data_IF_447961167409
#
_entry.id   IF_447961167409
#
_cell.length_a   1.000
_cell.length_b   1.000
_cell.length_c   1.000
_cell.angle_alpha   90.00
_cell.angle_beta   90.00
_cell.angle_gamma   90.00
#
_symmetry.space_group_name_H-M   'P 1'
#
loop_
_entity.id
_entity.type
_entity.pdbx_description
1 polymer ?
#
# COMPACT_ATOMS: atom_id res chain seq x y z
N UNK A 1 22.96 11.60 14.09
CA UNK A 1 21.82 10.72 14.94
C UNK A 1 21.21 9.50 13.80
N UNK A 2 20.90 8.70 14.20
CA UNK A 2 20.59 7.51 13.28
C UNK A 2 19.27 6.68 14.40
N UNK A 3 17.88 6.91 14.17
CA UNK A 3 16.83 6.97 14.66
C UNK A 3 16.02 5.25 14.54
N UNK A 4 15.83 5.04 15.75
CA UNK A 4 14.70 4.24 15.31
C UNK A 4 13.87 4.26 16.94
N UNK A 5 12.97 3.29 16.66
CA UNK A 5 11.61 3.21 17.35
C UNK A 5 11.73 1.74 17.89
N UNK A 6 11.87 1.17 19.04
CA UNK A 6 11.71 -0.39 19.47
C UNK A 6 9.93 -1.02 18.76
N UNK A 7 10.02 -2.21 18.45
CA UNK A 7 8.68 -2.95 18.10
C UNK A 7 9.15 -3.92 18.94
N UNK A 8 8.10 -5.15 18.94
CA UNK A 8 8.43 -6.30 19.35
C UNK A 8 9.66 -7.21 19.62
N UNK A 9 9.40 -7.72 20.43
CA UNK A 9 10.78 -8.11 21.20
C UNK A 9 12.21 -7.02 20.94
N UNK A 10 13.18 -7.77 20.19
CA UNK A 10 14.44 -7.14 20.08
C UNK A 10 14.86 -6.51 18.34
N UNK A 11 13.34 -5.97 18.10
CA UNK A 11 13.46 -5.42 16.38
C UNK A 11 13.44 -3.85 16.80
N UNK A 12 14.27 -3.08 16.03
CA UNK A 12 12.87 -1.43 16.33
C UNK A 12 13.36 -0.54 14.24
N UNK A 13 12.59 -0.28 14.71
CA UNK A 13 12.14 0.36 13.18
C UNK A 13 12.61 1.50 13.36
N UNK A 14 13.24 1.63 11.40
CA UNK A 14 14.08 3.13 11.44
C UNK A 14 13.16 4.21 11.18
N UNK A 15 13.11 5.49 11.93
CA UNK A 15 12.61 6.74 12.33
C UNK A 15 13.12 7.72 11.55
N UNK A 16 14.45 7.59 11.06
CA UNK A 16 15.48 8.66 10.16
C UNK A 16 16.74 8.74 10.58
N UNK A 17 17.27 10.06 10.27
CA UNK A 17 18.81 10.15 10.26
C UNK A 17 18.99 11.77 10.55
N UNK A 18 19.50 12.16 11.55
CA UNK A 18 19.38 13.76 11.87
C UNK A 18 20.92 14.08 12.52
N UNK A 19 21.07 15.57 12.13
CA UNK A 19 22.18 16.11 12.18
C UNK A 19 22.00 16.49 13.61
N UNK A 20 22.81 16.64 14.98
CA UNK A 20 22.69 17.45 16.22
C UNK A 20 23.93 18.71 15.84
N UNK A 21 23.12 19.23 15.91
CA UNK A 21 23.77 21.07 15.79
C UNK A 21 24.06 21.73 17.21
N UNK A 22 24.06 21.10 17.93
CA UNK A 22 24.49 21.17 19.48
C UNK A 22 23.06 21.55 20.68
N UNK A 23 23.32 22.30 21.45
CA UNK A 23 22.65 22.13 22.47
C UNK A 23 21.53 23.75 22.43
N UNK A 24 20.77 23.44 22.68
CA UNK A 24 19.71 24.68 22.20
C UNK A 24 19.21 25.49 23.41
N UNK A 25 19.03 24.54 24.68
CA UNK A 25 18.68 24.95 25.77
C UNK A 25 18.80 23.96 26.69
N UNK A 26 19.29 24.50 27.84
CA UNK A 26 19.70 23.64 29.00
C UNK A 26 17.66 23.87 29.79
N UNK A 27 17.84 22.60 30.46
CA UNK A 27 16.35 22.46 30.94
C UNK A 27 16.88 21.79 32.65
N UNK A 28 15.82 22.62 33.27
CA UNK A 28 16.01 22.04 34.84
C UNK A 28 16.36 20.52 35.48
N UNK A 29 17.03 20.34 36.18
CA UNK A 29 17.78 19.10 36.45
C UNK A 29 16.64 18.30 36.91
N UNK A 30 16.76 16.99 36.19
CA UNK A 30 15.67 15.88 36.61
C UNK A 30 16.16 14.67 37.29
N UNK A 31 15.80 14.91 38.38
CA UNK A 31 16.52 13.23 39.25
C UNK A 31 17.63 13.31 39.91
N UNK A 32 18.30 14.67 39.78
CA UNK A 32 19.84 14.93 39.67
C UNK A 32 20.82 14.90 38.59
N UNK A 33 20.21 14.64 37.63
CA UNK A 33 21.12 14.45 36.11
C UNK A 33 20.31 15.59 35.37
N UNK A 34 20.98 16.40 35.19
CA UNK A 34 21.37 17.79 33.64
C UNK A 34 20.65 17.63 32.73
N UNK A 35 19.57 18.27 32.23
CA UNK A 35 18.65 17.90 30.95
C UNK A 35 19.13 19.49 29.82
N UNK A 36 19.06 18.94 28.51
CA UNK A 36 19.42 19.69 27.42
C UNK A 36 18.45 19.54 26.40
N UNK A 37 17.78 20.67 25.59
CA UNK A 37 17.42 20.27 24.19
C UNK A 37 18.07 20.61 23.35
N UNK A 38 18.20 20.13 22.41
CA UNK A 38 18.95 19.56 21.40
C UNK A 38 18.36 20.59 19.85
N UNK A 39 19.16 21.21 19.22
CA UNK A 39 19.04 21.24 18.23
C UNK A 39 19.61 20.03 17.08
N UNK A 40 18.02 19.81 16.71
CA UNK A 40 17.86 18.44 15.62
C UNK A 40 17.10 18.56 14.25
N UNK A 41 18.62 18.18 12.90
CA UNK A 41 17.69 18.85 12.10
C UNK A 41 17.98 17.21 10.81
N UNK A 42 16.50 16.99 10.76
CA UNK A 42 16.67 15.64 9.86
C UNK A 42 17.29 15.91 8.17
N UNK A 43 17.77 14.91 7.58
CA UNK A 43 19.00 14.92 7.09
C UNK A 43 17.97 13.99 5.68
N UNK A 44 17.98 14.91 4.93
CA UNK A 44 17.27 14.24 3.80
C UNK A 44 17.87 13.31 3.18
N UNK A 45 17.61 12.63 2.18
CA UNK A 45 17.53 11.25 1.50
C UNK A 45 17.46 9.93 1.41
N UNK A 46 16.89 10.07 3.15
CA UNK A 46 16.71 8.73 3.58
C UNK A 46 15.14 8.35 4.04
N UNK A 47 14.50 9.04 3.17
CA UNK A 47 12.52 8.77 3.22
C UNK A 47 12.16 7.77 2.90
N UNK A 48 12.44 7.03 1.74
CA UNK A 48 12.03 5.57 1.20
C UNK A 48 12.59 4.53 2.14
N UNK A 49 13.32 4.82 3.63
CA UNK A 49 14.17 3.63 4.39
C UNK A 49 12.84 4.12 5.54
N UNK A 50 12.84 5.15 5.84
CA UNK A 50 12.02 5.53 7.07
C UNK A 50 10.77 4.66 7.19
N UNK A 51 10.20 4.30 8.38
CA UNK A 51 8.85 3.59 8.73
C UNK A 51 9.15 1.98 7.98
N UNK A 52 10.21 1.90 6.99
CA UNK A 52 10.18 0.28 6.41
C UNK A 52 11.63 -0.69 6.98
N UNK A 53 12.50 0.07 7.10
CA UNK A 53 13.28 -1.01 7.43
C UNK A 53 13.79 -1.12 9.18
N UNK A 54 13.21 -2.32 9.59
CA UNK A 54 13.45 -3.41 10.55
C UNK A 54 15.29 -3.56 11.00
N UNK A 55 15.40 -3.61 12.13
CA UNK A 55 16.34 -3.89 12.08
C UNK A 55 16.69 -4.46 13.59
N UNK A 56 17.35 -5.81 13.70
CA UNK A 56 17.84 -6.19 15.13
C UNK A 56 18.37 -5.30 15.80
N UNK A 57 17.74 -5.30 16.79
CA UNK A 57 18.10 -4.28 18.02
C UNK A 57 18.84 -4.94 19.52
N UNK A 58 20.13 -5.51 19.12
CA UNK A 58 20.56 -6.91 19.93
C UNK A 58 20.25 -6.65 21.39
N UNK A 59 20.84 -5.48 21.68
CA UNK A 59 20.81 -4.85 23.59
C UNK A 59 19.23 -3.86 23.72
N UNK A 60 18.36 -4.62 24.27
CA UNK A 60 16.73 -3.53 24.42
C UNK A 60 17.14 -2.83 25.67
N UNK A 61 17.71 -2.87 26.49
CA UNK A 61 18.31 -2.24 27.78
C UNK A 61 18.78 -0.84 27.34
N UNK A 62 19.78 -1.11 26.08
CA UNK A 62 20.60 0.30 25.55
C UNK A 62 20.41 0.45 24.85
N UNK A 63 19.55 2.14 24.98
CA UNK A 63 18.75 2.77 24.06
C UNK A 63 20.10 3.90 22.76
N UNK A 64 20.52 3.82 23.52
CA UNK A 64 21.81 4.58 22.68
C UNK A 64 23.06 3.48 22.34
N UNK A 65 23.74 3.64 21.04
CA UNK A 65 24.54 2.46 20.72
C UNK A 65 25.35 3.45 20.21
N UNK A 66 26.83 3.57 19.75
CA UNK A 66 27.81 4.00 18.96
C UNK A 66 27.74 3.14 17.27
N UNK A 67 28.25 3.55 16.15
CA UNK A 67 27.78 3.41 15.19
C UNK A 67 27.98 1.58 15.43
N UNK A 68 27.89 0.96 14.48
CA UNK A 68 27.70 -0.85 14.53
C UNK A 68 26.77 -1.09 13.74
N UNK A 69 27.55 -2.67 13.14
CA UNK A 69 26.64 -2.98 11.84
C UNK A 69 25.46 -3.75 12.61
N UNK A 70 24.24 -3.33 12.28
CA UNK A 70 23.06 -4.11 12.75
C UNK A 70 22.01 -4.89 11.56
N UNK A 71 22.26 -6.12 11.55
CA UNK A 71 21.46 -6.92 10.88
C UNK A 71 20.09 -6.42 10.50
N UNK A 72 19.83 -6.21 9.07
CA UNK A 72 18.38 -5.76 8.46
C UNK A 72 17.60 -6.96 8.67
N UNK A 73 16.31 -7.41 10.11
CA UNK A 73 15.39 -8.16 9.53
C UNK A 73 14.45 -8.28 8.53
N UNK A 74 13.95 -7.16 8.09
CA UNK A 74 13.03 -6.81 7.17
C UNK A 74 12.78 -5.96 6.38
N UNK A 75 12.73 -5.66 5.48
CA UNK A 75 12.19 -4.17 5.02
C UNK A 75 10.67 -4.17 4.32
N UNK A 76 9.96 -3.51 5.50
CA UNK A 76 8.35 -3.37 5.15
C UNK A 76 8.50 -2.22 3.99
N UNK A 77 6.95 -2.82 3.24
CA UNK A 77 6.44 -2.24 2.38
C UNK A 77 6.15 -0.49 2.55
N UNK A 78 7.01 0.05 2.73
CA UNK A 78 6.33 1.75 2.95
C UNK A 78 5.26 2.06 2.51
N UNK A 79 4.70 2.72 2.74
CA UNK A 79 3.55 3.89 3.06
C UNK A 79 4.12 5.14 1.96
N UNK A 80 4.52 5.54 0.42
CA UNK A 80 4.80 7.02 0.21
C UNK A 80 4.02 8.12 0.56
N UNK A 81 4.53 9.55 0.46
CA UNK A 81 3.80 10.30 0.52
C UNK A 81 2.25 10.16 0.13
N UNK A 82 1.56 10.68 1.40
CA UNK A 82 -0.31 10.18 1.75
C UNK A 82 -0.88 8.72 1.74
N UNK A 83 0.24 8.20 2.15
CA UNK A 83 -0.54 6.62 3.05
C UNK A 83 -0.28 5.70 1.39
N UNK A 84 0.48 5.78 0.61
CA UNK A 84 0.50 5.27 -0.48
C UNK A 84 1.66 4.07 -0.23
N UNK A 85 0.74 2.62 -0.75
CA UNK A 85 1.81 1.57 -0.82
C UNK A 85 2.61 1.55 -1.76
N UNK A 86 4.11 1.03 -1.49
CA UNK A 86 4.92 1.25 -2.44
C UNK A 86 4.71 -0.21 -3.52
N UNK A 87 4.76 -0.22 -4.60
CA UNK A 87 4.41 -1.34 -5.90
C UNK A 87 5.98 -2.06 -5.67
N UNK A 88 5.55 -3.71 -5.31
CA UNK A 88 6.57 -4.07 -4.84
C UNK A 88 6.41 -5.51 -6.42
N UNK A 89 5.08 -6.33 -6.10
CA UNK A 89 4.51 -7.19 -7.53
C UNK A 89 2.73 -7.46 -7.37
N UNK A 90 2.80 -7.90 -8.63
CA UNK A 90 1.33 -7.72 -8.85
C UNK A 90 0.58 -8.44 -7.81
N UNK A 91 1.35 -9.59 -7.22
CA UNK A 91 0.43 -10.22 -6.34
C UNK A 91 -0.11 -9.85 -5.14
N UNK A 92 0.59 -8.54 -4.70
CA UNK A 92 0.73 -8.19 -3.59
C UNK A 92 0.08 -6.84 -3.53
N UNK A 93 -0.70 -6.47 -4.40
CA UNK A 93 -1.41 -5.42 -4.58
C UNK A 93 -2.63 -5.39 -4.12
N UNK A 94 -2.88 -4.97 -3.03
CA UNK A 94 -4.46 -5.08 -2.33
C UNK A 94 -4.54 -3.11 -2.07
N UNK A 95 -5.52 -2.59 -2.83
CA UNK A 95 -5.76 -1.15 -2.23
C UNK A 95 -7.16 -0.96 -2.10
N UNK A 96 -7.42 0.00 -1.35
CA UNK A 96 -8.73 0.10 -0.56
C UNK A 96 -8.93 1.65 -1.64
N UNK A 97 -10.06 1.84 -1.81
CA UNK A 97 -10.64 2.86 -2.98
C UNK A 97 -9.94 4.34 -2.52
N UNK A 98 -9.53 4.75 -1.37
CA UNK A 98 -9.13 6.00 -1.52
C UNK A 98 -7.07 5.99 -2.14
N UNK A 99 -6.79 4.71 -1.76
CA UNK A 99 -5.22 4.19 -2.37
C UNK A 99 -5.50 4.61 -3.32
N UNK A 100 -6.67 3.85 -4.13
CA UNK A 100 -6.48 3.58 -5.88
C UNK A 100 -6.87 4.81 -6.76
N UNK A 101 -7.77 5.49 -5.69
CA UNK A 101 -8.02 7.10 -6.48
C UNK A 101 -6.53 7.86 -6.45
N UNK A 102 -6.14 7.94 -5.49
CA UNK A 102 -4.31 8.75 -4.79
C UNK A 102 -4.00 8.04 -6.20
N UNK A 103 -3.41 6.94 -6.52
CA UNK A 103 -2.62 6.88 -7.20
C UNK A 103 -2.64 7.18 -8.73
N UNK A 104 -3.98 6.80 -8.72
CA UNK A 104 -4.71 7.61 -10.72
C UNK A 104 -4.49 9.30 -10.55
N UNK A 105 -5.34 9.74 -9.89
CA UNK A 105 -5.21 10.95 -10.12
C UNK A 105 -4.39 11.73 -9.93
N UNK A 106 -2.88 11.14 -9.29
CA UNK A 106 -1.82 11.46 -8.79
C UNK A 106 -0.63 11.43 -10.06
N UNK A 107 -1.34 10.19 -10.73
CA UNK A 107 -0.76 9.59 -12.00
C UNK A 107 0.53 9.28 -11.52
N UNK A 108 0.63 8.50 -10.60
CA UNK A 108 1.73 8.23 -9.85
C UNK A 108 2.35 7.63 -10.80
N UNK A 109 3.96 7.56 -11.09
CA UNK A 109 4.91 7.14 -12.62
C UNK A 109 5.12 5.99 -12.52
N UNK A 110 5.40 5.42 -11.02
CA UNK A 110 5.56 3.92 -11.10
C UNK A 110 4.63 3.33 -10.90
N UNK A 111 3.54 3.50 -9.93
CA UNK A 111 2.26 2.55 -10.68
C UNK A 111 1.94 2.84 -11.97
N UNK A 112 1.50 3.93 -12.21
CA UNK A 112 1.51 3.83 -13.87
C UNK A 112 2.04 2.92 -14.72
N UNK A 113 3.55 2.81 -14.65
CA UNK A 113 4.24 2.12 -15.66
C UNK A 113 4.15 0.79 -15.39
N UNK A 114 3.72 0.43 -14.06
CA UNK A 114 3.33 -0.95 -13.74
C UNK A 114 2.20 -1.87 -14.28
N UNK A 115 1.08 -0.86 -14.26
CA UNK A 115 0.03 -1.45 -14.68
C UNK A 115 -0.52 -1.18 -15.70
N UNK A 116 0.31 0.00 -16.52
CA UNK A 116 0.20 -0.29 -17.90
C UNK A 116 0.65 -0.99 -18.43
N UNK A 117 1.73 -2.12 -18.28
CA UNK A 117 2.63 -2.63 -18.60
C UNK A 117 1.76 -4.53 -18.85
N UNK A 118 0.51 -4.62 -18.02
CA UNK A 118 -0.15 -5.46 -18.17
C UNK A 118 -1.31 -5.91 -18.19
N UNK A 119 -1.95 -7.03 -18.28
CA UNK A 119 -3.61 -6.68 -18.14
C UNK A 119 -3.47 -7.98 -16.85
N UNK A 120 -4.75 -7.93 -16.28
CA UNK A 120 -4.95 -8.95 -15.13
C UNK A 120 -6.50 -9.45 -14.86
N UNK A 121 -6.62 -10.66 -14.19
CA UNK A 121 -7.87 -10.79 -13.51
C UNK A 121 -7.61 -10.16 -12.20
N UNK A 122 -8.86 -9.28 -11.93
CA UNK A 122 -8.55 -8.71 -10.42
C UNK A 122 -10.11 -8.98 -9.57
N UNK A 123 -10.15 -8.50 -8.05
CA UNK A 123 -11.15 -9.00 -7.75
C UNK A 123 -11.21 -7.53 -6.94
N UNK A 124 -12.40 -7.76 -6.71
CA UNK A 124 -13.09 -6.52 -5.82
C UNK A 124 -13.52 -7.16 -4.50
N UNK A 125 -13.59 -6.74 -3.56
CA UNK A 125 -13.85 -7.39 -2.07
C UNK A 125 -14.77 -6.38 -1.41
N UNK A 126 -15.90 -6.40 -0.99
CA UNK A 126 -16.96 -5.80 -0.18
C UNK A 126 -16.37 -6.47 0.82
N UNK A 127 -15.64 -5.32 1.62
CA UNK A 127 -15.25 -6.12 3.27
C UNK A 127 -16.91 -5.90 4.59
N UNK A 128 -17.55 -5.20 4.07
CA UNK A 128 -18.85 -4.83 4.67
C UNK A 128 -19.83 -6.40 4.77
N UNK A 129 -19.67 -6.79 3.81
CA UNK A 129 -20.50 -8.73 3.88
C UNK A 129 -19.73 -9.45 3.25
N UNK A 130 -18.92 -9.50 2.48
CA UNK A 130 -17.63 -10.59 1.92
C UNK A 130 -18.09 -10.87 0.72
N UNK A 131 -19.17 -9.86 -0.13
CA UNK A 131 -18.93 -10.46 -1.50
C UNK A 131 -18.25 -10.17 -2.11
N UNK A 132 -17.76 -10.61 -3.30
CA UNK A 132 -16.77 -10.23 -4.24
C UNK A 132 -17.21 -9.96 -5.83
N UNK A 133 -16.51 -9.37 -6.31
CA UNK A 133 -16.35 -9.19 -7.89
C UNK A 133 -14.97 -9.68 -8.69
N UNK A 134 -15.27 -10.19 -9.48
CA UNK A 134 -14.21 -10.97 -10.64
C UNK A 134 -14.44 -9.92 -11.63
N UNK A 135 -13.26 -9.60 -12.12
CA UNK A 135 -13.37 -9.09 -13.66
C UNK A 135 -11.62 -8.97 -14.16
N UNK A 136 -11.74 -8.72 -15.72
CA UNK A 136 -10.49 -9.23 -16.62
C UNK A 136 -10.21 -7.62 -16.80
N UNK A 137 -9.08 -7.45 -17.36
CA UNK A 137 -8.70 -6.33 -18.47
C UNK A 137 -7.98 -7.30 -19.89
N UNK A 138 -8.31 -6.73 -20.63
CA UNK A 138 -7.56 -7.22 -22.18
C UNK A 138 -7.28 -5.90 -23.07
N UNK A 139 -6.87 -4.43 -22.25
CA UNK A 139 -6.33 -3.50 -23.40
C UNK A 139 -5.38 -3.14 -23.69
N UNK A 140 -5.24 -1.42 -24.16
CA UNK A 140 -3.88 -1.26 -24.60
C UNK A 140 -3.18 -0.79 -23.56
N UNK A 141 -4.38 -0.24 -22.75
CA UNK A 141 -3.78 0.43 -21.37
C UNK A 141 -3.40 -0.30 -20.42
N UNK A 142 -3.29 -1.77 -20.05
CA UNK A 142 -3.71 -2.40 -19.22
C UNK A 142 -4.89 -2.44 -17.78
N UNK A 143 -3.86 -2.91 -17.06
CA UNK A 143 -4.82 -2.59 -15.34
C UNK A 143 -4.92 -1.50 -15.10
N UNK A 144 -3.97 -0.08 -15.58
CA UNK A 144 -4.12 1.02 -15.33
C UNK A 144 -5.68 1.44 -15.99
N UNK A 145 -5.62 1.87 -17.52
CA UNK A 145 -7.26 1.55 -18.41
C UNK A 145 -8.27 1.45 -17.31
N UNK A 146 -8.55 0.07 -16.86
CA UNK A 146 -9.82 -0.41 -16.41
C UNK A 146 -9.57 0.10 -14.82
N UNK A 147 -8.88 0.16 -13.91
CA UNK A 147 -8.72 0.56 -12.67
C UNK A 147 -9.03 2.25 -12.55
N UNK A 148 -8.53 2.86 -13.86
CA UNK A 148 -9.16 4.77 -13.58
C UNK A 148 -10.60 4.52 -14.11
N UNK A 149 -11.03 3.65 -14.69
CA UNK A 149 -12.64 3.95 -14.18
C UNK A 149 -13.37 3.85 -13.32
N UNK A 150 -12.90 2.91 -12.38
CA UNK A 150 -13.19 2.66 -10.89
C UNK A 150 -12.74 3.68 -10.07
N UNK A 151 -11.50 4.26 -10.65
CA UNK A 151 -11.08 5.55 -9.79
C UNK A 151 -12.12 6.60 -9.70
N UNK A 152 -12.82 6.69 -10.72
CA UNK A 152 -13.49 7.81 -11.15
C UNK A 152 -15.11 7.65 -10.67
N UNK A 153 -15.64 6.46 -10.91
CA UNK A 153 -17.03 5.89 -10.38
C UNK A 153 -16.81 4.88 -9.51
N UNK A 154 -16.15 4.90 -8.81
CA UNK A 154 -16.34 3.13 -7.83
C UNK A 154 -16.63 2.24 -8.28
N UNK A 155 -17.45 1.99 -9.32
CA UNK A 155 -18.21 1.45 -10.14
C UNK A 155 -18.02 0.70 -11.11
N UNK A 156 -16.93 1.32 -12.07
CA UNK A 156 -16.64 0.80 -13.65
C UNK A 156 -17.56 0.32 -14.60
N UNK A 157 -18.64 1.11 -14.28
CA UNK A 157 -20.18 0.77 -14.83
C UNK A 157 -20.33 -0.95 -14.58
N UNK A 158 -20.06 -1.52 -13.59
CA UNK A 158 -20.61 -2.45 -13.03
C UNK A 158 -22.21 -2.28 -12.28
N UNK A 159 -23.10 -3.49 -12.81
CA UNK A 159 -24.40 -2.87 -12.16
C UNK A 159 -24.47 -3.26 -10.59
N UNK A 160 -23.81 -4.40 -10.35
CA UNK A 160 -23.86 -4.26 -9.08
C UNK A 160 -23.13 -3.65 -8.08
N UNK A 161 -22.27 -3.18 -8.28
CA UNK A 161 -21.52 -2.23 -7.46
C UNK A 161 -21.89 -1.17 -7.66
N UNK A 162 -22.95 -0.36 -8.91
CA UNK A 162 -22.88 0.76 -8.93
C UNK A 162 -24.37 0.75 -8.26
N UNK A 163 -25.26 -0.44 -7.66
CA UNK A 163 -26.49 -0.36 -6.76
C UNK A 163 -26.19 0.15 -5.53
N UNK A 164 -24.81 -0.52 -5.31
CA UNK A 164 -23.97 -0.31 -3.18
C UNK A 164 -23.66 0.92 -3.42
N UNK A 165 -23.49 1.77 -4.93
CA UNK A 165 -22.52 3.86 -4.60
C UNK A 165 -24.15 4.29 -4.60
N UNK A 166 -25.19 3.82 -5.53
CA UNK A 166 -26.44 4.60 -6.19
C UNK A 166 -26.79 4.70 -4.13
N UNK A 167 -26.97 3.68 -3.34
CA UNK A 167 -27.21 3.67 -1.80
C UNK A 167 -26.58 4.48 -0.78
N UNK A 168 -24.98 4.41 -1.27
CA UNK A 168 -24.16 6.08 -0.63
C UNK A 168 -23.23 6.00 -1.38
N UNK A 169 -23.03 7.40 -1.68
CA UNK A 169 -22.21 7.91 -2.18
C UNK A 169 -20.54 7.49 -2.05
N UNK A 170 -20.59 7.25 -0.57
CA UNK A 170 -19.49 7.06 0.46
C UNK A 170 -18.84 5.11 0.40
N UNK A 171 -19.67 4.23 -0.24
CA UNK A 171 -19.83 2.89 0.43
C UNK A 171 -18.63 2.52 -0.68
N UNK A 172 -17.60 3.02 -1.57
CA UNK A 172 -16.85 2.03 -1.98
C UNK A 172 -15.34 2.43 -1.33
N UNK A 173 -15.28 4.13 -0.91
CA UNK A 173 -14.03 4.63 0.15
C UNK A 173 -14.25 3.19 1.67
N UNK A 174 -15.77 3.19 2.16
CA UNK A 174 -15.38 2.23 3.27
C UNK A 174 -15.19 0.96 2.97
N UNK A 175 -15.80 0.36 1.83
CA UNK A 175 -16.19 -0.87 1.95
C UNK A 175 -15.21 -2.11 0.67
N UNK A 176 -14.85 -0.68 -0.55
CA UNK A 176 -14.38 -1.55 -1.14
C UNK A 176 -12.57 -1.80 -1.34
N UNK A 177 -12.16 -2.93 -1.70
CA UNK A 177 -10.77 -3.06 -1.82
C UNK A 177 -10.20 -4.30 -3.19
N UNK A 178 -9.16 -3.55 -3.74
CA UNK A 178 -8.66 -4.06 -4.90
C UNK A 178 -8.01 -4.95 -5.05
N UNK A 179 -7.52 -6.10 -5.53
CA UNK A 179 -6.68 -6.84 -5.68
C UNK A 179 -6.65 -7.59 -6.67
N UNK A 180 -5.10 -8.04 -7.20
CA UNK A 180 -4.71 -8.21 -8.71
C UNK A 180 -4.90 -10.36 -8.68
N UNK A 181 -5.71 -10.95 -8.72
CA UNK A 181 -5.39 -12.44 -9.01
C UNK A 181 -4.58 -13.29 -9.64
N UNK A 182 -4.44 -12.45 -11.06
CA UNK A 182 -3.55 -13.22 -12.02
C UNK A 182 -3.09 -12.27 -12.84
N UNK A 183 -2.31 -11.98 -13.45
CA UNK A 183 -1.38 -11.40 -14.69
C UNK A 183 -1.45 -11.78 -15.84
N UNK A 184 -2.02 -11.29 -16.60
CA UNK A 184 -2.78 -11.43 -17.96
C UNK A 184 -1.12 -10.73 -18.97
N UNK A 185 -1.02 -11.49 -20.26
CA UNK A 185 0.29 -10.19 -21.16
C UNK A 185 -1.12 -9.25 -21.65
N UNK A 186 -0.03 -8.29 -22.36
CA UNK A 186 -0.85 -6.92 -22.12
C UNK A 186 -1.28 -7.31 -23.87
N UNK A 187 -1.24 -8.23 -24.64
CA UNK A 187 -1.48 -8.91 -25.98
C UNK A 187 -2.48 -9.42 -25.72
N UNK A 188 -2.98 -10.40 -24.62
CA UNK A 188 -4.01 -11.27 -24.36
C UNK A 188 -5.16 -11.09 -25.67
N UNK A 189 -6.00 -12.11 -25.75
CA UNK A 189 -6.65 -11.76 -26.79
C UNK A 189 -7.97 -11.66 -25.60
N UNK A 190 -9.39 -11.33 -25.95
CA UNK A 190 -10.21 -10.53 -25.24
C UNK A 190 -10.60 -12.09 -24.76
N UNK A 191 -11.49 -12.96 -25.87
CA UNK A 191 -11.98 -14.60 -25.61
C UNK A 191 -10.42 -15.00 -23.95
N UNK A 192 -9.42 -15.49 -24.47
CA UNK A 192 -8.65 -15.62 -23.48
C UNK A 192 -8.99 -14.87 -21.71
N UNK A 193 -8.86 -14.18 -22.17
CA UNK A 193 -9.11 -13.20 -20.43
C UNK A 193 -10.57 -13.46 -20.19
N UNK A 194 -11.87 -13.63 -20.94
CA UNK A 194 -12.44 -13.76 -20.31
C UNK A 194 -12.71 -15.55 -19.75
N UNK A 195 -12.11 -16.59 -20.77
CA UNK A 195 -12.13 -17.55 -20.28
C UNK A 195 -11.44 -17.96 -18.62
N UNK A 196 -10.76 -16.79 -18.98
CA UNK A 196 -9.93 -16.72 -17.04
C UNK A 196 -10.49 -16.02 -16.19
N UNK A 197 -11.51 -15.16 -16.69
CA UNK A 197 -12.35 -14.68 -15.72
C UNK A 197 -13.49 -15.67 -14.93
N UNK A 198 -13.86 -16.46 -15.84
CA UNK A 198 -15.05 -17.19 -15.95
C UNK A 198 -14.23 -17.99 -15.19
N UNK A 199 -12.63 -18.33 -15.22
CA UNK A 199 -12.80 -19.77 -14.39
C UNK A 199 -12.76 -19.08 -13.14
N UNK A 200 -11.92 -18.13 -12.37
CA UNK A 200 -12.06 -17.55 -11.12
C UNK A 200 -13.42 -17.31 -10.71
N UNK A 201 -14.54 -16.90 -11.67
CA UNK A 201 -15.94 -16.35 -11.03
C UNK A 201 -16.28 -17.98 -10.64
N UNK A 202 -16.12 -19.44 -11.49
CA UNK A 202 -16.24 -20.44 -10.77
C UNK A 202 -15.51 -20.56 -9.39
N UNK A 203 -14.41 -20.54 -9.31
CA UNK A 203 -13.65 -21.22 -7.90
C UNK A 203 -13.97 -20.54 -7.24
N UNK A 204 -14.18 -18.95 -6.99
CA UNK A 204 -14.75 -18.16 -6.17
C UNK A 204 -16.41 -18.11 -6.04
N UNK A 205 -16.70 -18.52 -6.63
CA UNK A 205 -18.65 -18.48 -6.40
C UNK A 205 -19.37 -17.12 -6.64
N UNK A 206 -18.58 -15.95 -7.15
CA UNK A 206 -18.72 -15.04 -7.40
C UNK A 206 -20.42 -14.72 -7.92
N UNK A 207 -20.55 -15.36 -8.90
CA UNK A 207 -21.90 -15.35 -9.86
C UNK A 207 -23.31 -15.88 -9.02
N UNK A 208 -23.24 -16.68 -7.82
CA UNK A 208 -23.75 -17.18 -7.36
C UNK A 208 -23.92 -16.49 -6.03
N UNK A 209 -22.64 -16.06 -5.28
CA UNK A 209 -22.78 -15.61 -4.03
C UNK A 209 -21.90 -13.91 -3.79
N UNK A 210 -21.61 -13.84 -4.93
CA UNK A 210 -21.19 -12.35 -4.98
C UNK A 210 -22.04 -11.10 -6.38
N UNK A 211 -21.14 -10.16 -6.63
CA UNK A 211 -21.43 -9.17 -7.36
C UNK A 211 -21.04 -9.54 -9.38
N UNK A 212 -20.99 -10.64 -9.50
CA UNK A 212 -20.41 -11.35 -11.03
C UNK A 212 -21.52 -11.82 -11.61
N UNK A 213 -22.55 -10.94 -11.76
CA UNK A 213 -23.66 -11.55 -12.51
C UNK A 213 -23.82 -11.76 -13.97
N UNK A 214 -22.45 -11.39 -14.58
CA UNK A 214 -22.20 -11.71 -16.13
C UNK A 214 -21.51 -13.17 -16.47
#
# INVERSE_FOLDING_TARGET
>A
IVSFIGEESTSSRFVGVYKNNGILQMLPDYKGEAHARFDIQEISGFELLKERVIIAWNNPVQWLQHYNEMPVIRIDRGLMENNLPVFVRYEDVVLNYTQLKTIINSNNPEWKSRLESCNCIYLILDKSNGKQYVGSTYNTKGIWGRWSEYAKTGHGDDVELKKCIDSDPKYAEKNFQWCILETLPIKILPEQAIERESLYKRKLGTRMYGYSKN
#
